data_IF_675295080044
#
_entry.id   IF_675295080044
#
_cell.length_a   1.000
_cell.length_b   1.000
_cell.length_c   1.000
_cell.angle_alpha   90.00
_cell.angle_beta   90.00
_cell.angle_gamma   90.00
#
_symmetry.space_group_name_H-M   'P 1'
#
loop_
_entity.id
_entity.type
_entity.pdbx_description
1 polymer ?
#
# COMPACT_ATOMS: atom_id res chain seq x y z
N UNK A 1 10.39 4.85 2.10
CA UNK A 1 10.75 6.64 2.25
C UNK A 1 12.23 6.02 1.43
N UNK A 2 12.60 6.72 0.67
CA UNK A 2 14.27 6.48 -0.02
C UNK A 2 14.67 7.37 -0.45
N UNK A 3 14.99 8.27 1.19
CA UNK A 3 15.66 9.99 0.73
C UNK A 3 16.49 10.22 -0.83
N UNK A 4 17.61 8.91 -1.01
CA UNK A 4 17.88 9.08 -2.33
C UNK A 4 17.85 9.15 -3.62
N UNK A 5 15.92 8.64 -3.53
CA UNK A 5 14.99 9.06 -4.95
C UNK A 5 14.52 9.90 -4.56
N UNK A 6 14.04 10.38 -3.62
CA UNK A 6 13.07 11.66 -3.41
C UNK A 6 13.25 12.76 -3.47
N UNK A 7 14.78 13.34 -2.76
CA UNK A 7 15.19 14.43 -2.25
C UNK A 7 15.14 15.43 -3.83
N UNK A 8 15.55 14.73 -5.27
CA UNK A 8 15.40 15.75 -6.76
C UNK A 8 14.44 16.45 -6.51
N UNK A 9 13.22 15.03 -6.19
CA UNK A 9 11.50 15.01 -6.52
C UNK A 9 10.89 15.77 -5.83
N UNK A 10 11.23 16.39 -4.67
CA UNK A 10 11.20 16.65 -3.11
C UNK A 10 9.70 17.99 -3.93
N UNK A 11 10.25 18.83 -4.02
CA UNK A 11 9.32 20.17 -4.89
C UNK A 11 8.32 19.89 -5.59
N UNK A 12 8.09 18.46 -6.34
CA UNK A 12 6.64 17.99 -6.96
C UNK A 12 6.01 16.87 -6.08
N UNK A 13 6.20 16.18 -4.86
CA UNK A 13 5.48 15.54 -4.06
C UNK A 13 4.81 16.02 -3.07
N UNK A 14 3.97 15.47 -2.67
CA UNK A 14 2.72 15.66 -1.98
C UNK A 14 3.22 15.71 -0.55
N UNK A 15 3.17 16.37 0.83
CA UNK A 15 2.98 16.07 1.93
C UNK A 15 2.48 14.84 2.47
N UNK A 16 3.35 14.44 2.96
CA UNK A 16 2.83 12.59 3.50
C UNK A 16 4.00 12.75 5.36
N UNK A 17 2.38 12.31 6.10
CA UNK A 17 3.57 12.05 7.24
C UNK A 17 3.90 10.38 6.92
N UNK A 18 5.43 10.34 7.69
CA UNK A 18 5.73 9.03 7.27
C UNK A 18 5.63 8.42 8.96
N UNK A 19 5.52 7.17 9.22
CA UNK A 19 5.75 6.44 10.16
C UNK A 19 7.04 5.41 10.43
N UNK A 20 7.58 4.97 11.29
CA UNK A 20 8.67 4.10 11.76
C UNK A 20 8.40 3.32 10.50
N UNK A 21 9.68 3.12 10.24
CA UNK A 21 10.16 1.89 9.55
C UNK A 21 9.77 0.32 10.25
N UNK A 22 8.53 -0.24 9.65
CA UNK A 22 8.93 -1.57 9.99
C UNK A 22 10.02 -2.46 9.84
N UNK A 23 11.23 -2.23 10.05
CA UNK A 23 11.67 -3.51 9.94
C UNK A 23 12.63 -3.51 11.04
N UNK A 24 12.39 -4.38 12.10
CA UNK A 24 13.09 -5.14 13.28
C UNK A 24 14.99 -4.93 13.86
N UNK A 25 15.33 -5.62 12.51
CA UNK A 25 16.86 -5.98 11.83
C UNK A 25 17.48 -4.69 11.43
N UNK A 26 16.74 -3.58 11.25
CA UNK A 26 17.51 -2.06 11.38
C UNK A 26 17.05 -1.11 12.31
N UNK A 27 16.03 -1.83 13.14
CA UNK A 27 15.53 -0.77 14.05
C UNK A 27 16.82 -0.96 15.52
N UNK A 28 17.05 0.80 16.17
CA UNK A 28 17.97 1.15 17.28
C UNK A 28 17.06 1.72 18.26
N UNK A 29 15.60 1.19 18.31
CA UNK A 29 14.75 1.92 19.58
C UNK A 29 15.46 1.16 20.88
N UNK A 30 15.57 2.22 21.56
CA UNK A 30 16.58 1.33 23.02
C UNK A 30 14.89 0.73 23.22
N UNK A 31 15.37 -0.18 24.66
CA UNK A 31 14.50 -1.10 25.02
C UNK A 31 13.32 -2.28 24.47
N UNK A 32 13.57 -2.11 23.03
CA UNK A 32 12.87 -3.25 22.33
C UNK A 32 13.57 -4.24 21.96
N UNK A 33 13.80 -5.40 22.53
CA UNK A 33 14.41 -6.20 22.37
C UNK A 33 14.03 -7.54 21.47
N UNK A 34 13.02 -7.72 20.82
CA UNK A 34 12.45 -8.24 20.12
C UNK A 34 11.62 -8.45 18.69
N UNK A 35 10.72 -8.87 18.05
CA UNK A 35 9.92 -8.69 16.86
C UNK A 35 8.66 -8.06 17.45
N UNK A 36 7.89 -9.18 18.41
CA UNK A 36 6.61 -9.17 19.03
C UNK A 36 6.44 -7.26 19.59
N UNK A 37 7.51 -7.41 20.71
CA UNK A 37 7.37 -5.93 21.77
C UNK A 37 7.58 -4.80 19.79
N UNK A 38 8.23 -4.93 19.12
CA UNK A 38 8.67 -4.01 17.93
C UNK A 38 7.07 -3.93 17.13
N UNK A 39 6.86 -4.83 17.19
CA UNK A 39 5.55 -4.78 16.57
C UNK A 39 4.42 -4.00 17.27
N UNK A 40 4.08 -4.06 18.28
CA UNK A 40 3.26 -3.73 19.18
C UNK A 40 3.40 -2.13 19.44
N UNK A 41 5.01 -1.88 19.93
CA UNK A 41 5.62 -0.33 19.51
C UNK A 41 4.99 -0.19 18.32
N UNK A 42 5.15 -0.12 17.30
CA UNK A 42 4.47 0.58 15.75
C UNK A 42 3.27 0.22 15.51
N UNK A 43 2.76 -0.46 16.38
CA UNK A 43 1.04 -0.19 16.02
C UNK A 43 0.48 0.74 17.38
N UNK A 44 1.37 0.64 18.50
CA UNK A 44 0.87 2.06 19.30
C UNK A 44 1.09 3.60 18.81
N UNK A 45 2.26 3.58 17.77
CA UNK A 45 2.70 4.69 16.96
C UNK A 45 1.50 5.22 16.32
N UNK A 46 1.11 4.14 15.45
CA UNK A 46 -0.16 4.40 14.59
C UNK A 46 -1.08 4.50 15.08
N UNK A 47 -1.84 3.97 16.14
CA UNK A 47 -3.19 4.43 17.00
C UNK A 47 -2.80 5.48 17.57
N UNK A 48 -1.60 5.98 17.99
CA UNK A 48 -1.55 7.08 18.74
C UNK A 48 -1.67 8.87 18.00
N UNK A 49 -0.87 8.28 16.47
CA UNK A 49 -0.73 9.38 15.22
C UNK A 49 -2.67 9.43 15.12
N UNK A 50 -3.28 8.11 15.02
CA UNK A 50 -4.72 8.47 14.43
C UNK A 50 -6.15 8.35 15.37
N UNK A 51 -5.89 8.52 16.58
CA UNK A 51 -6.32 9.06 17.34
C UNK A 51 -6.92 10.93 17.41
N UNK A 52 -5.25 11.15 17.01
CA UNK A 52 -5.43 12.66 16.80
C UNK A 52 -5.34 13.13 15.53
N UNK A 53 -5.30 13.05 15.04
CA UNK A 53 -5.36 13.50 12.96
C UNK A 53 -6.49 12.43 11.93
N UNK A 54 -6.74 11.02 12.59
CA UNK A 54 -7.63 10.25 11.55
C UNK A 54 -9.03 11.53 10.85
N UNK A 55 -8.81 12.38 11.05
CA UNK A 55 -10.36 13.24 10.49
C UNK A 55 -9.44 14.38 9.24
N UNK A 56 -8.23 14.40 9.40
CA UNK A 56 -6.91 14.89 8.17
C UNK A 56 -6.27 13.88 7.25
N UNK A 57 -6.73 12.18 8.09
CA UNK A 57 -6.06 11.87 7.27
C UNK A 57 -6.79 11.01 5.93
N UNK A 58 -6.80 11.00 4.87
CA UNK A 58 -7.37 10.11 3.95
C UNK A 58 -7.30 8.26 3.81
N UNK A 59 -5.87 8.51 3.87
CA UNK A 59 -5.59 7.05 3.43
C UNK A 59 -4.02 6.82 4.32
N UNK A 60 -3.58 5.10 4.67
CA UNK A 60 -2.58 4.95 4.89
C UNK A 60 -1.90 3.83 3.45
N UNK A 61 -0.49 4.07 3.03
CA UNK A 61 -0.37 3.21 2.21
C UNK A 61 0.84 2.49 2.48
N UNK A 62 0.85 1.12 2.30
CA UNK A 62 2.09 0.22 3.15
C UNK A 62 2.45 -1.03 1.55
N UNK A 63 3.90 -1.48 1.52
CA UNK A 63 3.74 -2.59 1.36
C UNK A 63 3.65 -3.35 2.41
N UNK A 64 2.78 -4.96 1.74
CA UNK A 64 2.83 -5.75 2.77
C UNK A 64 4.11 -6.45 2.94
N UNK A 65 4.38 -6.77 4.18
CA UNK A 65 5.20 -8.10 4.56
C UNK A 65 6.73 -7.63 4.65
N UNK A 66 6.68 -7.19 3.52
CA UNK A 66 8.21 -6.89 3.18
C UNK A 66 8.27 -5.18 2.05
N UNK A 67 9.02 -4.61 2.73
CA UNK A 67 9.52 -3.46 1.73
C UNK A 67 10.72 -3.39 0.99
N UNK A 68 10.35 -3.94 -0.46
CA UNK A 68 11.19 -4.14 -1.50
C UNK A 68 12.43 -3.36 -2.02
N UNK A 69 11.82 -1.94 -2.44
CA UNK A 69 12.50 -1.19 -2.98
C UNK A 69 13.52 -0.57 -1.85
N UNK A 70 12.92 -0.64 -0.60
CA UNK A 70 14.12 0.11 0.52
C UNK A 70 15.19 -1.10 0.61
N UNK A 71 15.13 -2.35 -0.03
CA UNK A 71 15.93 -2.99 0.47
C UNK A 71 15.77 -4.35 1.23
N UNK A 72 14.91 -5.04 0.67
CA UNK A 72 13.94 -6.16 1.09
C UNK A 72 13.79 -5.89 2.87
N UNK A 73 13.52 -4.88 3.23
CA UNK A 73 12.91 -4.90 4.95
C UNK A 73 11.63 -5.88 5.25
N UNK A 74 12.00 -6.85 5.90
CA UNK A 74 11.35 -8.02 6.15
C UNK A 74 10.16 -6.58 7.36
N UNK A 75 8.79 -7.15 7.56
CA UNK A 75 7.62 -6.66 8.32
C UNK A 75 7.85 -7.93 10.03
N UNK A 76 7.48 -7.33 11.22
CA UNK A 76 7.55 -8.06 11.96
C UNK A 76 5.47 -8.78 11.76
N UNK A 77 6.03 -10.14 11.83
CA UNK A 77 4.09 -10.98 11.94
C UNK A 77 3.18 -10.27 12.54
N UNK A 78 1.98 -10.37 11.64
CA UNK A 78 0.76 -9.24 12.80
C UNK A 78 0.66 -8.12 12.50
N UNK A 79 1.55 -7.46 12.04
CA UNK A 79 1.52 -5.72 11.71
C UNK A 79 0.87 -5.33 10.73
N UNK A 80 0.87 -6.28 9.41
CA UNK A 80 -0.18 -5.57 8.68
C UNK A 80 -1.90 -5.88 8.70
N UNK A 81 -1.84 -6.75 9.84
CA UNK A 81 -3.29 -7.15 10.44
C UNK A 81 -3.57 -6.00 11.09
N UNK A 82 -2.65 -5.37 12.30
CA UNK A 82 -2.85 -4.56 12.87
C UNK A 82 -3.15 -3.00 12.69
N UNK A 83 -2.29 -2.75 11.54
CA UNK A 83 -2.32 -1.61 10.52
C UNK A 83 -3.77 -1.76 9.86
N UNK A 84 -4.63 -2.88 9.45
CA UNK A 84 -5.85 -3.05 9.30
C UNK A 84 -6.99 -2.71 9.85
N UNK A 85 -6.97 -3.51 11.26
CA UNK A 85 -7.70 -3.02 12.12
C UNK A 85 -8.19 -1.83 12.86
N UNK A 86 -6.75 -1.23 12.99
CA UNK A 86 -6.03 0.26 12.66
C UNK A 86 -7.31 1.16 12.03
N UNK A 87 -6.84 0.73 10.59
CA UNK A 87 -7.29 2.14 9.79
C UNK A 87 -8.92 1.76 10.06
N UNK A 88 -9.10 0.97 10.04
CA UNK A 88 -10.97 0.55 10.05
C UNK A 88 -11.60 0.74 11.35
N UNK A 89 -10.60 0.94 12.52
CA UNK A 89 -10.95 1.79 13.36
C UNK A 89 -11.56 3.25 13.76
N UNK A 90 -10.55 3.58 13.04
CA UNK A 90 -10.37 5.24 12.45
C UNK A 90 -11.17 5.63 11.47
N UNK A 91 -11.48 5.01 10.54
CA UNK A 91 -12.32 5.08 9.25
C UNK A 91 -11.45 5.81 8.40
N UNK A 92 -10.08 5.24 8.37
CA UNK A 92 -9.03 5.61 7.28
C UNK A 92 -9.07 4.49 6.52
N UNK A 93 -8.59 5.02 5.27
CA UNK A 93 -8.28 3.78 3.91
C UNK A 93 -7.24 3.12 3.92
N UNK A 94 -7.11 1.96 3.57
CA UNK A 94 -5.67 1.08 3.30
C UNK A 94 -5.66 0.86 2.07
N UNK A 95 -4.49 1.56 1.72
CA UNK A 95 -3.90 1.05 0.51
C UNK A 95 -2.81 0.28 0.16
N UNK A 96 -2.89 -1.20 -0.06
CA UNK A 96 -1.69 -1.72 -0.20
C UNK A 96 -0.87 -2.32 -1.10
N UNK A 97 0.51 -1.70 -1.17
CA UNK A 97 1.25 -1.69 -2.43
C UNK A 97 1.56 -3.30 -2.45
N UNK A 98 0.64 -4.50 -3.82
CA UNK A 98 1.25 -5.52 -4.06
C UNK A 98 2.40 -5.37 -5.26
N UNK A 99 3.22 -4.04 -5.89
CA UNK A 99 3.43 -4.49 -6.82
C UNK A 99 5.10 -4.89 -7.30
N UNK A 100 5.29 -5.45 -6.15
CA UNK A 100 6.63 -5.99 -6.01
C UNK A 100 6.31 -7.62 -5.13
N UNK A 101 5.28 -7.81 -4.57
CA UNK A 101 4.72 -9.05 -3.27
C UNK A 101 3.48 -9.67 -3.76
N UNK A 102 2.75 -8.98 -4.80
CA UNK A 102 1.85 -10.08 -6.07
C UNK A 102 2.18 -11.16 -6.60
N UNK A 103 1.00 -12.13 -7.26
CA UNK A 103 1.60 -12.78 -7.97
C UNK A 103 2.24 -14.49 -7.51
N UNK A 104 1.54 -14.13 -6.13
CA UNK A 104 2.50 -15.89 -5.88
C UNK A 104 4.03 -15.46 -5.56
N UNK A 105 4.67 -14.48 -5.56
CA UNK A 105 5.54 -13.74 -4.57
C UNK A 105 6.05 -14.39 -3.06
N UNK A 106 4.92 -14.54 -2.28
CA UNK A 106 4.79 -14.66 -0.96
C UNK A 106 4.46 -16.30 -1.05
N UNK A 107 3.75 -17.00 -1.86
CA UNK A 107 3.32 -18.23 -1.28
C UNK A 107 2.01 -18.39 -1.25
N UNK A 108 1.60 -17.11 -1.47
CA UNK A 108 -0.22 -16.39 -1.93
C UNK A 108 -0.39 -15.81 -2.93
N UNK A 109 -1.69 -15.65 -3.48
CA UNK A 109 -1.70 -14.70 -4.83
C UNK A 109 -1.29 -13.22 -4.68
N UNK A 110 -1.28 -13.01 -3.13
CA UNK A 110 -1.64 -11.87 -3.03
C UNK A 110 -0.68 -11.53 -1.36
N UNK A 111 0.23 -10.62 -0.89
CA UNK A 111 0.65 -11.05 0.00
C UNK A 111 0.16 -10.60 1.18
N UNK A 112 -1.30 -9.74 1.55
CA UNK A 112 -2.62 -9.57 2.71
C UNK A 112 -3.08 -10.77 2.91
N UNK A 113 -2.94 -11.61 1.78
CA UNK A 113 -4.03 -13.16 2.14
C UNK A 113 -2.77 -13.46 3.12
N UNK A 114 -1.76 -13.69 3.66
CA UNK A 114 -0.85 -14.40 4.63
C UNK A 114 -1.02 -13.89 5.94
N UNK A 115 -1.88 -13.01 6.10
CA UNK A 115 -2.36 -12.16 7.38
C UNK A 115 -4.11 -12.43 6.63
N UNK A 116 -4.05 -12.37 6.30
CA UNK A 116 -5.88 -12.86 5.94
C UNK A 116 -6.32 -10.80 5.97
N UNK A 117 -6.28 -10.32 5.64
CA UNK A 117 -6.72 -9.09 5.43
C UNK A 117 -7.09 -8.58 4.01
N UNK A 118 -8.19 -7.59 3.92
CA UNK A 118 -8.68 -7.18 2.69
C UNK A 118 -8.32 -5.15 2.46
N UNK A 119 -7.56 -4.78 1.54
CA UNK A 119 -7.47 -3.42 1.76
C UNK A 119 -9.07 -3.11 1.09
N UNK A 120 -8.84 -1.59 1.27
CA UNK A 120 -9.47 -0.58 0.21
C UNK A 120 -9.06 -0.40 -0.92
N UNK A 121 -8.11 -0.10 -1.13
CA UNK A 121 -6.96 -0.25 -2.70
C UNK A 121 -5.53 -1.05 -2.47
N UNK A 122 -5.49 -1.38 -3.74
CA UNK A 122 -4.38 -2.66 -4.12
C UNK A 122 -3.78 -2.16 -5.29
N UNK A 123 -2.70 -1.85 -5.36
CA UNK A 123 -1.74 -1.35 -6.25
C UNK A 123 -1.17 -2.59 -6.69
N UNK A 124 -1.41 -3.40 -8.02
CA UNK A 124 -0.41 -4.40 -8.97
C UNK A 124 0.46 -3.41 -10.03
N UNK A 125 1.07 -4.03 -10.32
CA UNK A 125 2.19 -4.38 -11.25
C UNK A 125 3.07 -5.23 -11.66
N UNK A 126 4.18 -5.07 -12.21
CA UNK A 126 5.22 -6.51 -12.56
C UNK A 126 5.26 -7.81 -12.92
N UNK A 127 4.55 -8.67 -11.70
CA UNK A 127 3.51 -9.81 -11.56
C UNK A 127 2.52 -9.96 -12.74
N UNK A 128 1.92 -8.92 -12.64
CA UNK A 128 0.31 -9.24 -13.58
C UNK A 128 0.55 -9.40 -14.84
N UNK A 129 1.48 -9.16 -15.46
CA UNK A 129 2.00 -9.40 -17.20
C UNK A 129 3.04 -11.07 -17.02
N UNK A 130 3.57 -11.33 -16.24
CA UNK A 130 4.50 -12.13 -15.92
C UNK A 130 6.05 -11.45 -16.41
N UNK A 131 6.07 -10.59 -16.76
CA UNK A 131 7.04 -9.35 -17.18
C UNK A 131 7.14 -9.04 -18.61
N UNK A 132 6.23 -10.00 -19.09
CA UNK A 132 5.96 -9.55 -20.86
C UNK A 132 6.02 -7.84 -21.14
N UNK A 133 5.10 -7.19 -20.23
CA UNK A 133 4.40 -5.93 -21.02
C UNK A 133 4.34 -4.77 -19.58
N UNK A 134 5.02 -4.23 -19.64
CA UNK A 134 4.33 -3.39 -18.71
C UNK A 134 2.98 -2.80 -18.31
N UNK A 135 2.76 -3.09 -17.52
CA UNK A 135 1.02 -2.84 -16.93
C UNK A 135 1.08 -2.41 -15.26
N UNK A 136 0.09 -1.45 -14.79
CA UNK A 136 -0.25 -1.45 -13.15
C UNK A 136 -1.30 -1.28 -13.13
N UNK A 137 -2.28 -1.60 -11.65
CA UNK A 137 -3.45 -1.22 -11.70
C UNK A 137 -3.78 -0.86 -10.48
N UNK A 138 -4.87 -0.10 -10.05
CA UNK A 138 -5.32 -0.02 -9.14
C UNK A 138 -6.81 -0.82 -8.70
N UNK A 139 -6.65 -2.13 -8.01
CA UNK A 139 -8.12 -2.66 -7.40
C UNK A 139 -8.85 -1.55 -6.21
N UNK A 140 -9.70 -1.28 -5.95
CA UNK A 140 -10.28 -0.62 -5.43
C UNK A 140 -11.87 -1.38 -4.94
N UNK A 141 -12.68 -0.81 -4.11
CA UNK A 141 -13.80 -1.17 -3.26
C UNK A 141 -15.01 -0.91 -4.06
N UNK A 142 -16.10 -1.41 -4.32
CA UNK A 142 -17.18 -1.17 -4.92
C UNK A 142 -17.93 0.35 -4.65
N UNK A 143 -17.59 0.78 -3.01
CA UNK A 143 -17.86 1.99 -2.35
C UNK A 143 -16.87 2.93 -3.06
N UNK A 144 -15.86 2.54 -2.33
CA UNK A 144 -14.33 3.52 -3.79
C UNK A 144 -15.21 3.63 -4.99
N UNK A 145 -15.27 3.03 -6.05
CA UNK A 145 -15.81 3.06 -7.31
C UNK A 145 -17.11 3.77 -7.84
N UNK A 146 -17.66 3.65 -6.82
CA UNK A 146 -19.39 4.16 -6.85
C UNK A 146 -19.01 5.76 -6.32
N UNK A 147 -18.33 5.89 -6.18
CA UNK A 147 -17.97 7.41 -5.36
C UNK A 147 -17.27 8.47 -7.00
N UNK A 148 -17.11 7.55 -7.94
CA UNK A 148 -16.89 8.22 -9.10
C UNK A 148 -18.08 7.95 -10.17
N UNK A 149 -19.19 7.45 -9.87
CA UNK A 149 -20.21 7.53 -10.87
C UNK A 149 -21.02 8.39 -10.81
N UNK A 150 -21.34 8.99 -11.51
CA UNK A 150 -22.48 9.75 -11.76
C UNK A 150 -22.43 10.84 -12.86
N UNK A 151 -23.79 11.36 -13.38
CA UNK A 151 -23.79 12.34 -14.32
C UNK A 151 -23.07 13.23 -14.56
N UNK A 152 -22.76 13.37 -16.05
CA UNK A 152 -21.33 14.44 -16.10
C UNK A 152 -21.30 16.04 -15.71
N UNK A 153 -22.70 16.12 -15.47
CA UNK A 153 -22.67 17.75 -14.67
C UNK A 153 -21.98 17.81 -13.29
N UNK A 154 -22.25 16.45 -12.82
CA UNK A 154 -21.20 15.97 -11.02
C UNK A 154 -19.96 16.56 -11.15
N UNK A 155 -19.64 16.17 -11.80
CA UNK A 155 -17.98 16.13 -12.24
C UNK A 155 -17.44 15.05 -11.29
N UNK A 156 -18.05 14.08 -11.04
CA UNK A 156 -17.14 12.82 -10.21
C UNK A 156 -16.12 11.91 -10.89
N UNK A 157 -16.62 11.92 -12.03
CA UNK A 157 -15.26 11.52 -12.65
C UNK A 157 -13.99 11.24 -12.53
N UNK A 158 -13.35 9.77 -12.41
CA UNK A 158 -11.95 9.94 -12.10
C UNK A 158 -10.97 10.62 -13.31
N UNK A 159 -10.36 11.64 -13.49
CA UNK A 159 -9.98 12.33 -14.41
C UNK A 159 -8.32 12.24 -14.52
N UNK A 160 -8.29 10.91 -14.36
CA UNK A 160 -6.34 10.50 -13.89
C UNK A 160 -6.37 9.58 -15.05
N UNK A 161 -5.30 9.29 -16.12
CA UNK A 161 -4.76 8.73 -17.16
C UNK A 161 -3.60 8.77 -18.04
N UNK A 162 -3.48 8.11 -18.88
CA UNK A 162 -2.68 8.40 -20.43
C UNK A 162 -2.88 7.51 -21.25
N UNK A 163 -2.15 7.86 -22.48
CA UNK A 163 -2.87 7.52 -23.99
C UNK A 163 -2.63 6.30 -24.16
N UNK A 164 -1.96 5.50 -23.25
CA UNK A 164 -1.88 4.01 -23.02
C UNK A 164 -3.19 2.99 -22.46
N UNK A 165 -3.83 3.33 -21.57
CA UNK A 165 -4.54 3.51 -20.29
C UNK A 165 -5.25 2.61 -20.94
N UNK A 166 -5.32 1.16 -20.52
CA UNK A 166 -6.10 0.20 -20.98
C UNK A 166 -5.47 -0.46 -22.40
N UNK A 167 -4.08 -0.10 -22.88
CA UNK A 167 -3.66 -0.85 -23.87
C UNK A 167 -4.35 -2.69 -24.25
N UNK A 168 -4.47 -3.39 -25.25
CA UNK A 168 -5.06 -4.65 -25.34
C UNK A 168 -3.66 -5.42 -25.35
N UNK A 169 -2.27 -4.71 -25.81
CA UNK A 169 -1.51 -6.14 -25.51
C UNK A 169 -0.59 -6.43 -24.19
N UNK A 170 -0.62 -5.41 -23.28
CA UNK A 170 -0.94 -5.60 -21.43
C UNK A 170 -1.64 -5.89 -21.10
N UNK A 171 -2.72 -5.76 -21.59
CA UNK A 171 -4.44 -6.34 -20.63
C UNK A 171 -4.68 -7.99 -21.28
N UNK A 172 -3.84 -8.33 -22.63
CA UNK A 172 -3.95 -9.76 -23.02
C UNK A 172 -2.63 -10.27 -22.46
N UNK A 173 -2.22 -9.96 -21.98
CA UNK A 173 -0.59 -10.60 -21.43
C UNK A 173 -1.15 -10.78 -19.68
N UNK A 174 -1.77 -9.80 -19.39
CA UNK A 174 -2.12 -9.88 -17.97
C UNK A 174 -3.01 -10.45 -17.86
N UNK A 175 -3.95 -10.80 -18.42
CA UNK A 175 -5.29 -12.10 -18.90
C UNK A 175 -4.40 -13.84 -18.80
N UNK A 176 -3.25 -13.33 -19.90
CA UNK A 176 -3.01 -14.79 -20.11
C UNK A 176 -1.37 -15.33 -18.79
N UNK A 177 -1.48 -14.41 -18.00
CA UNK A 177 -0.40 -14.89 -17.13
C UNK A 177 -1.23 -14.94 -15.61
#
# INVERSE_FOLDING_TARGET
NIDVFHKVYKPLLFNTKKMTCPSFYHSSIEGINNEIEFRDFLLQELEDYLKENSDKVAAMIIEPLVQAAAGMLMQPKGYIKGVRELTKKYNVLLIIDEVATGFGRTGKLFACENEGICPDMMCLSKGITAGYMALGATMVTDEIYNTFLGEAAEYKTFYHGHSYTGNPLACAAGVAG
#
